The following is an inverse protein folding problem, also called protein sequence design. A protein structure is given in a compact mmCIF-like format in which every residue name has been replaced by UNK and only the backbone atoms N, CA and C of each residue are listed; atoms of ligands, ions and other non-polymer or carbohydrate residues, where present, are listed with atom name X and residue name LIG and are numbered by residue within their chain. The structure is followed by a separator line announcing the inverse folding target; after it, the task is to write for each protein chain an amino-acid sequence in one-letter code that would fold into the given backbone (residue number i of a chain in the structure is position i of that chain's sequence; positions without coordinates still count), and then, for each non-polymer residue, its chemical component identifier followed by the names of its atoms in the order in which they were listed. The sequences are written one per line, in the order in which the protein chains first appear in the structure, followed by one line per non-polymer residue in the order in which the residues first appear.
data_IF_494936447793
#
_entry.id   IF_494936447793
#
_cell.length_a   1.000
_cell.length_b   1.000
_cell.length_c   1.000
_cell.angle_alpha   90.00
_cell.angle_beta   90.00
_cell.angle_gamma   90.00
#
_symmetry.space_group_name_H-M   'P 1'
#
loop_
_entity.id
_entity.type
_entity.pdbx_description
1 polymer ?
#
# COMPACT_ATOMS: atom_id res chain seq x y z
N UNK A 1 -12.09 -5.83 35.47
CA UNK A 1 -11.39 -5.19 35.85
C UNK A 1 -10.15 -6.11 36.70
N UNK A 2 -9.09 -5.97 35.98
CA UNK A 2 -7.83 -6.64 36.84
C UNK A 2 -6.95 -5.80 35.93
N UNK A 3 -5.86 -5.31 37.14
CA UNK A 3 -4.66 -4.14 36.86
C UNK A 3 -3.95 -5.04 37.23
N UNK A 4 -3.02 -4.85 35.91
CA UNK A 4 -1.72 -5.63 35.48
C UNK A 4 -0.55 -4.30 35.96
N UNK A 5 -0.05 -4.87 37.24
CA UNK A 5 0.89 -3.57 37.74
C UNK A 5 2.05 -4.23 37.39
N UNK A 6 2.87 -4.05 36.00
CA UNK A 6 4.26 -4.47 35.76
C UNK A 6 4.93 -3.67 36.82
N UNK A 7 5.65 -4.56 37.89
CA UNK A 7 6.86 -3.91 38.26
C UNK A 7 8.14 -3.99 37.30
N UNK A 8 8.62 -2.57 37.31
CA UNK A 8 9.91 -2.82 36.43
C UNK A 8 10.92 -2.67 37.85
N UNK A 9 12.23 -3.94 37.77
CA UNK A 9 12.67 -3.75 38.72
C UNK A 9 14.21 -3.16 38.23
N UNK A 10 14.40 -1.89 38.41
CA UNK A 10 15.72 -1.44 37.98
C UNK A 10 16.95 -1.51 39.00
N UNK A 11 17.89 -2.28 38.67
CA UNK A 11 18.83 -2.74 39.85
C UNK A 11 19.79 -1.67 39.49
N UNK A 12 20.25 -0.80 40.25
CA UNK A 12 20.99 0.46 40.31
C UNK A 12 22.67 0.07 40.82
N UNK A 13 22.59 -1.12 41.15
CA UNK A 13 24.23 -1.30 41.72
C UNK A 13 24.90 -1.45 40.60
N UNK A 14 25.26 -0.58 39.76
CA UNK A 14 27.12 -0.42 39.32
C UNK A 14 27.39 0.60 38.49
N UNK A 15 27.65 0.89 39.50
CA UNK A 15 28.62 2.60 38.43
C UNK A 15 30.21 2.39 38.64
N UNK A 16 30.93 2.45 38.01
CA UNK A 16 32.03 3.39 38.13
C UNK A 16 32.55 4.44 36.79
N UNK A 17 32.55 5.53 37.80
CA UNK A 17 33.04 6.65 36.91
C UNK A 17 34.07 6.66 35.99
N UNK A 18 34.01 7.14 34.54
CA UNK A 18 34.92 7.61 33.74
C UNK A 18 34.01 8.47 32.62
N UNK A 19 33.73 9.72 32.97
CA UNK A 19 34.02 10.64 31.86
C UNK A 19 34.85 10.65 30.68
N UNK A 20 34.39 9.76 29.93
CA UNK A 20 34.49 10.05 28.47
C UNK A 20 34.25 9.22 27.49
N UNK A 21 32.92 8.60 27.38
CA UNK A 21 32.62 7.76 26.24
C UNK A 21 31.47 8.55 25.97
N UNK A 22 31.03 9.40 24.78
CA UNK A 22 29.81 9.47 24.12
C UNK A 22 29.62 8.40 24.30
N UNK A 23 28.11 8.03 24.47
CA UNK A 23 27.58 7.07 24.46
C UNK A 23 26.61 7.33 23.67
N UNK A 24 27.10 6.81 22.13
CA UNK A 24 26.00 6.43 21.05
C UNK A 24 25.93 5.30 21.27
N UNK A 25 24.54 5.41 21.92
CA UNK A 25 23.28 5.00 22.48
C UNK A 25 22.44 4.28 21.02
N UNK A 26 23.19 3.08 20.43
CA UNK A 26 22.92 2.18 19.74
C UNK A 26 21.30 1.70 20.10
N UNK A 27 20.39 2.43 20.32
CA UNK A 27 19.24 1.59 20.58
C UNK A 27 19.08 0.22 19.81
N UNK A 28 19.29 -0.44 19.70
CA UNK A 28 18.56 -2.11 18.96
C UNK A 28 17.26 -2.01 18.74
N UNK A 29 16.61 -1.24 18.36
CA UNK A 29 15.35 -1.39 17.92
C UNK A 29 14.96 -2.92 17.08
N UNK A 30 14.28 -3.27 18.27
CA UNK A 30 14.30 -4.95 17.71
C UNK A 30 12.94 -4.70 17.22
N UNK A 31 12.35 -3.91 16.02
CA UNK A 31 11.64 -3.86 15.63
C UNK A 31 11.61 -5.36 14.32
N UNK A 32 11.21 -6.52 15.64
CA UNK A 32 10.28 -7.92 15.48
C UNK A 32 9.05 -7.76 16.21
N UNK A 33 8.78 -6.61 15.76
CA UNK A 33 7.15 -6.81 15.99
C UNK A 33 6.27 -7.82 14.58
N UNK A 34 6.28 -9.03 14.42
CA UNK A 34 6.14 -9.72 13.38
C UNK A 34 4.78 -9.35 12.58
N UNK A 35 5.12 -8.60 11.85
CA UNK A 35 4.83 -8.08 11.05
C UNK A 35 5.67 -8.55 9.71
N UNK A 36 5.45 -9.66 9.25
CA UNK A 36 6.60 -9.51 7.89
C UNK A 36 6.69 -8.34 7.12
N UNK A 37 7.48 -7.84 6.72
CA UNK A 37 8.05 -6.48 6.52
C UNK A 37 7.44 -7.32 4.76
N UNK A 38 6.43 -6.42 4.65
CA UNK A 38 5.94 -6.30 2.88
C UNK A 38 6.96 -6.43 1.87
N UNK A 39 7.92 -7.18 1.56
CA UNK A 39 8.40 -6.81 0.63
C UNK A 39 7.91 -6.77 -0.42
N UNK A 40 8.24 -5.81 -2.26
CA UNK A 40 8.24 -5.59 -2.94
C UNK A 40 9.09 -5.86 -3.95
N UNK A 41 8.61 -6.21 -5.22
CA UNK A 41 9.54 -6.13 -6.36
C UNK A 41 8.97 -4.97 -7.37
N UNK A 42 10.03 -4.20 -7.89
CA UNK A 42 10.03 -3.56 -8.72
C UNK A 42 9.72 -3.80 -10.17
N UNK A 43 9.01 -3.24 -10.84
CA UNK A 43 8.56 -3.71 -12.42
C UNK A 43 8.98 -2.45 -13.15
N UNK A 44 9.04 -2.41 -14.64
CA UNK A 44 9.36 -1.01 -15.17
C UNK A 44 8.76 -1.89 -16.36
N UNK A 45 7.62 -1.12 -17.34
CA UNK A 45 7.67 -1.63 -18.75
C UNK A 45 8.94 -1.08 -19.67
N UNK A 46 9.59 -1.59 -20.63
CA UNK A 46 10.49 -1.35 -21.42
C UNK A 46 10.36 -0.06 -22.39
N UNK A 47 11.04 0.96 -22.03
CA UNK A 47 10.76 2.47 -22.91
C UNK A 47 10.08 3.02 -21.84
N UNK A 48 9.52 3.21 -20.82
CA UNK A 48 8.62 3.69 -19.79
C UNK A 48 9.58 4.24 -18.81
N UNK A 49 9.22 5.22 -18.09
CA UNK A 49 9.91 5.68 -16.51
C UNK A 49 9.04 4.97 -15.39
N UNK A 50 8.20 4.80 -15.56
CA UNK A 50 7.03 4.61 -14.81
C UNK A 50 7.30 3.19 -13.83
N UNK A 51 7.44 3.15 -12.55
CA UNK A 51 7.67 1.87 -11.65
C UNK A 51 6.19 1.55 -10.75
N UNK A 52 6.23 0.10 -10.88
CA UNK A 52 5.15 -0.49 -10.46
C UNK A 52 5.30 -1.43 -9.54
N UNK A 53 5.19 -1.07 -8.15
CA UNK A 53 5.41 -2.50 -7.01
C UNK A 53 4.63 -3.68 -6.75
N UNK A 54 5.17 -4.49 -6.73
CA UNK A 54 3.72 -6.11 -6.68
C UNK A 54 4.66 -6.32 -5.48
N UNK A 55 3.63 -6.80 -4.66
CA UNK A 55 3.72 -7.89 -3.11
C UNK A 55 3.94 -8.84 -3.44
N UNK A 56 5.17 -9.27 -3.15
CA UNK A 56 6.04 -10.45 -2.41
C UNK A 56 5.49 -11.17 -2.07
N UNK A 57 5.04 -12.68 -2.38
CA UNK A 57 4.59 -13.89 -1.14
C UNK A 57 5.67 -14.73 -0.85
N UNK A 58 5.75 -15.20 0.39
CA UNK A 58 6.33 -16.00 0.65
C UNK A 58 5.92 -17.70 0.46
N UNK A 59 7.21 -18.12 0.17
CA UNK A 59 6.96 -19.80 -0.51
C UNK A 59 8.06 -20.90 -0.49
N UNK A 60 8.00 -21.44 0.42
CA UNK A 60 9.03 -22.59 1.23
C UNK A 60 10.30 -21.65 1.39
N UNK A 61 10.09 -20.34 2.53
CA UNK A 61 11.03 -19.42 2.62
C UNK A 61 11.53 -18.47 1.79
N UNK A 62 11.35 -18.68 0.40
CA UNK A 62 11.61 -17.66 -0.57
C UNK A 62 10.47 -16.79 -1.08
N UNK A 63 11.18 -15.07 -1.23
CA UNK A 63 10.41 -14.34 -1.51
C UNK A 63 10.16 -14.34 -3.05
N UNK A 64 8.21 -14.48 -3.25
CA UNK A 64 8.12 -15.05 -4.91
C UNK A 64 6.97 -14.19 -5.56
N UNK A 65 6.93 -13.56 -7.27
CA UNK A 65 6.13 -13.02 -7.26
C UNK A 65 5.38 -13.84 -8.33
N UNK A 66 4.20 -14.03 -8.24
CA UNK A 66 3.45 -14.48 -8.74
C UNK A 66 3.14 -13.78 -10.61
N UNK A 67 3.19 -15.00 -11.14
CA UNK A 67 2.63 -14.29 -12.54
C UNK A 67 1.42 -13.72 -13.23
N UNK A 68 0.78 -14.25 -12.28
CA UNK A 68 -1.37 -13.57 -12.51
C UNK A 68 -1.26 -11.81 -11.90
N UNK A 69 -0.38 -11.52 -10.86
CA UNK A 69 -0.24 -10.41 -10.22
C UNK A 69 0.50 -9.45 -11.27
N UNK A 70 1.80 -9.93 -11.75
CA UNK A 70 2.70 -9.27 -12.86
C UNK A 70 1.51 -9.04 -14.00
N UNK A 71 0.51 -10.19 -14.48
CA UNK A 71 -0.71 -9.75 -15.45
C UNK A 71 -1.61 -8.53 -15.16
N UNK A 72 -1.99 -8.41 -14.23
CA UNK A 72 -2.64 -7.69 -13.50
C UNK A 72 -2.52 -6.31 -13.83
N UNK A 73 -1.18 -6.25 -13.49
CA UNK A 73 -0.70 -4.55 -13.51
C UNK A 73 -0.05 -4.85 -14.82
N UNK A 74 0.22 -5.56 -15.68
CA UNK A 74 0.56 -5.67 -17.21
C UNK A 74 0.30 -6.38 -18.03
N UNK A 75 -0.95 -6.32 -18.13
CA UNK A 75 -1.92 -7.12 -19.45
C UNK A 75 -1.34 -7.25 -20.83
N UNK A 76 -1.23 -8.51 -21.09
CA UNK A 76 -0.20 -8.93 -21.77
C UNK A 76 0.94 -9.29 -21.57
N UNK A 77 1.64 -8.88 -20.74
CA UNK A 77 2.81 -9.81 -20.84
C UNK A 77 3.67 -11.03 -21.06
N UNK A 78 4.41 -10.81 -21.94
CA UNK A 78 5.44 -11.66 -22.64
C UNK A 78 6.68 -12.41 -21.76
N UNK A 79 7.19 -11.89 -21.45
CA UNK A 79 8.05 -11.86 -20.63
C UNK A 79 8.78 -11.06 -19.68
N UNK A 80 9.38 -11.06 -18.92
CA UNK A 80 10.10 -10.45 -18.09
C UNK A 80 11.79 -10.35 -18.45
N UNK A 81 12.58 -9.83 -18.07
CA UNK A 81 13.68 -9.70 -17.74
C UNK A 81 14.42 -8.43 -16.75
N UNK A 82 15.69 -9.05 -16.69
CA UNK A 82 16.74 -8.48 -15.88
C UNK A 82 17.92 -8.09 -16.30
N UNK A 83 18.32 -6.69 -16.74
CA UNK A 83 19.41 -6.53 -17.59
C UNK A 83 19.35 -6.78 -18.59
N UNK A 84 18.43 -6.63 -19.61
CA UNK A 84 18.57 -7.94 -20.59
C UNK A 84 18.61 -9.42 -20.89
N UNK A 85 18.50 -9.74 -19.60
CA UNK A 85 18.12 -11.41 -19.59
C UNK A 85 16.77 -11.55 -19.04
N UNK A 86 16.51 -12.77 -20.01
CA UNK A 86 15.09 -13.44 -19.67
C UNK A 86 15.05 -13.59 -18.33
N UNK A 87 14.26 -13.55 -17.43
CA UNK A 87 14.06 -14.39 -16.18
C UNK A 87 12.94 -15.48 -16.09
N UNK A 88 13.25 -16.90 -16.00
CA UNK A 88 13.10 -17.84 -16.14
C UNK A 88 11.68 -17.99 -15.11
N UNK A 89 10.87 -18.61 -15.04
CA UNK A 89 9.76 -19.21 -14.56
C UNK A 89 10.05 -19.93 -13.76
N UNK A 90 9.76 -20.10 -12.20
CA UNK A 90 10.69 -21.17 -11.11
C UNK A 90 10.12 -22.50 -11.22
N UNK A 91 10.92 -23.40 -11.14
CA UNK A 91 10.34 -24.96 -11.22
C UNK A 91 10.43 -25.47 -10.08
N UNK A 92 9.60 -26.16 -9.83
CA UNK A 92 9.26 -27.04 -8.66
C UNK A 92 10.53 -28.11 -8.09
N UNK A 93 10.65 -28.61 -7.25
CA UNK A 93 11.69 -29.46 -6.56
C UNK A 93 11.43 -31.09 -7.89
N UNK A 94 10.84 -31.17 -8.91
CA UNK A 94 10.42 -32.55 -10.08
C UNK A 94 11.53 -31.68 -11.42
N UNK A 95 11.65 -30.54 -10.85
CA UNK A 95 12.37 -29.61 -12.26
C UNK A 95 10.95 -29.01 -13.10
N UNK A 96 9.72 -29.38 -12.61
CA UNK A 96 8.37 -28.96 -13.08
C UNK A 96 8.28 -27.79 -13.66
N UNK A 97 7.51 -26.73 -14.23
CA UNK A 97 7.25 -25.67 -13.73
C UNK A 97 6.26 -25.22 -12.58
N UNK A 98 6.93 -24.35 -11.91
CA UNK A 98 5.56 -24.22 -10.92
C UNK A 98 4.15 -23.33 -11.23
N UNK A 99 3.12 -24.22 -10.86
CA UNK A 99 1.88 -23.92 -10.89
C UNK A 99 1.06 -23.92 -9.61
N UNK A 100 0.97 -22.08 -9.23
CA UNK A 100 0.67 -21.05 -10.31
C UNK A 100 2.34 -20.75 -10.70
N UNK A 101 2.51 -20.28 -11.58
CA UNK A 101 3.95 -19.90 -12.34
C UNK A 101 4.04 -18.28 -11.36
N UNK A 102 5.05 -18.67 -10.91
CA UNK A 102 6.02 -17.52 -10.24
C UNK A 102 7.44 -17.32 -10.92
N UNK A 103 7.59 -16.15 -10.50
CA UNK A 103 9.67 -15.64 -10.53
C UNK A 103 9.99 -15.45 -9.25
N UNK A 104 11.19 -15.57 -9.50
CA UNK A 104 12.05 -15.23 -7.84
C UNK A 104 12.23 -14.14 -7.78
N UNK A 105 12.14 -13.41 -6.63
CA UNK A 105 12.32 -12.17 -6.35
C UNK A 105 14.37 -11.43 -5.97
N UNK A 106 14.28 -10.70 -6.85
CA UNK A 106 15.31 -10.10 -7.32
C UNK A 106 15.61 -8.41 -5.95
N UNK A 107 15.57 -8.83 -5.08
CA UNK A 107 15.76 -7.39 -4.12
C UNK A 107 16.55 -6.19 -5.11
N UNK A 108 16.13 -4.66 -4.67
CA UNK A 108 17.17 -3.73 -5.16
C UNK A 108 17.74 -3.45 -6.69
N UNK A 109 16.54 -4.95 -7.22
CA UNK A 109 16.57 -4.65 -8.74
C UNK A 109 15.61 -4.63 -9.27
N UNK A 110 15.18 -3.55 -10.32
CA UNK A 110 13.90 -2.88 -11.31
C UNK A 110 14.12 -4.08 -12.44
N UNK A 111 12.73 -4.64 -12.38
CA UNK A 111 12.57 -6.32 -13.83
C UNK A 111 11.91 -5.13 -14.70
N UNK A 112 12.57 -5.29 -15.89
CA UNK A 112 11.73 -4.87 -17.11
C UNK A 112 10.95 -5.89 -17.73
N UNK A 113 9.47 -5.14 -17.84
CA UNK A 113 8.28 -5.96 -18.51
C UNK A 113 8.19 -5.97 -20.33
N UNK A 114 8.32 -7.03 -20.49
CA UNK A 114 7.99 -6.75 -22.35
C UNK A 114 6.64 -7.68 -22.82
N UNK A 115 5.78 -6.79 -22.98
CA UNK A 115 4.11 -6.86 -23.75
C UNK A 115 4.46 -7.68 -24.81
N UNK A 116 3.52 -8.61 -24.82
CA UNK A 116 3.19 -9.17 -26.41
C UNK A 116 2.93 -7.89 -27.21
N UNK A 117 3.33 -7.72 -28.02
CA UNK A 117 3.14 -6.50 -29.20
C UNK A 117 2.27 -7.52 -30.33
N UNK A 118 1.18 -7.42 -29.85
CA UNK A 118 -0.44 -8.01 -30.40
C UNK A 118 0.15 -6.81 -31.64
N UNK A 119 0.35 -7.70 -32.79
CA UNK A 119 0.80 -7.36 -34.22
C UNK A 119 -0.50 -6.79 -34.62
N UNK A 120 -0.73 -5.64 -34.63
CA UNK A 120 -1.11 -4.44 -35.50
C UNK A 120 -0.58 -4.75 -36.56
N UNK A 121 -0.70 -5.52 -37.56
CA UNK A 121 -0.44 -5.55 -38.79
C UNK A 121 -2.00 -4.66 -39.06
N UNK A 122 -1.43 -3.70 -39.61
CA UNK A 122 -2.49 -2.75 -39.87
C UNK A 122 -3.04 -3.15 -41.24
N UNK A 123 -4.45 -3.92 -40.97
CA UNK A 123 -5.15 -4.31 -41.64
C UNK A 123 -5.92 -3.37 -41.75
N UNK A 124 -5.73 -2.31 -42.83
CA UNK A 124 -5.99 -1.68 -43.47
C UNK A 124 -8.22 -1.20 -43.86
N UNK A 125 -9.10 -1.54 -43.10
CA UNK A 125 -9.64 -1.50 -42.71
C UNK A 125 -10.70 -0.43 -43.49
N UNK A 126 -11.84 -0.29 -44.62
CA UNK A 126 -11.92 0.40 -45.49
C UNK A 126 -12.93 1.29 -44.39
N UNK A 127 -13.48 2.39 -45.12
CA UNK A 127 -14.41 4.02 -44.12
C UNK A 127 -15.75 3.38 -44.38
N UNK A 128 -16.36 2.39 -43.66
CA UNK A 128 -17.79 2.10 -43.59
C UNK A 128 -18.36 3.09 -43.47
N UNK A 129 -19.04 3.54 -44.46
CA UNK A 129 -20.15 5.17 -44.70
C UNK A 129 -21.61 5.08 -44.32
N UNK A 130 -21.57 5.60 -42.74
CA UNK A 130 -22.62 5.65 -42.08
C UNK A 130 -23.94 6.01 -42.77
N UNK A 131 -24.74 4.93 -43.77
CA UNK A 131 -25.90 5.47 -43.94
C UNK A 131 -27.48 5.43 -43.12
N UNK A 132 -28.01 6.74 -42.81
CA UNK A 132 -29.24 6.19 -41.79
C UNK A 132 -30.22 5.73 -42.70
N UNK A 133 -30.28 4.49 -42.35
CA UNK A 133 -31.69 4.24 -42.95
C UNK A 133 -32.93 3.75 -42.39
N UNK A 134 -33.66 4.83 -42.83
CA UNK A 134 -34.83 5.32 -42.63
C UNK A 134 -35.86 4.16 -42.69
N UNK A 135 -36.26 3.24 -41.39
CA UNK A 135 -36.41 1.54 -41.69
C UNK A 135 -38.49 2.09 -41.68
N UNK A 136 -39.02 1.85 -42.66
CA UNK A 136 -40.72 1.70 -43.13
C UNK A 136 -41.59 1.00 -41.95
N UNK A 137 -42.61 2.15 -41.88
CA UNK A 137 -43.26 1.62 -40.80
C UNK A 137 -43.54 -0.16 -40.36
N UNK A 138 -43.70 -0.63 -42.34
CA UNK A 138 -44.16 -1.99 -42.08
C UNK A 138 -43.23 -3.00 -41.82
N UNK A 139 -41.49 -2.26 -41.60
CA UNK A 139 -40.44 -3.05 -41.57
C UNK A 139 -40.76 -3.26 -39.66
N UNK A 140 -41.20 -2.34 -39.07
CA UNK A 140 -41.22 -1.93 -37.42
C UNK A 140 -42.11 -2.71 -36.88
N UNK A 141 -43.75 -2.82 -37.69
CA UNK A 141 -44.05 -3.86 -37.17
C UNK A 141 -44.24 -5.65 -37.71
N UNK A 142 -43.69 -5.86 -38.85
CA UNK A 142 -42.92 -7.26 -38.82
C UNK A 142 -42.23 -7.28 -37.81
N UNK A 143 -41.18 -6.48 -37.29
CA UNK A 143 -40.15 -6.67 -35.87
C UNK A 143 -40.65 -7.10 -34.85
N UNK A 144 -41.71 -5.85 -34.67
CA UNK A 144 -42.83 -6.44 -32.88
C UNK A 144 -43.22 -7.28 -32.87
N UNK A 145 -43.80 -8.01 -34.18
CA UNK A 145 -44.68 -9.17 -34.40
C UNK A 145 -43.61 -10.49 -34.13
N UNK A 146 -42.48 -10.84 -34.94
CA UNK A 146 -41.42 -11.59 -34.34
C UNK A 146 -41.37 -11.33 -33.39
N UNK A 147 -40.97 -10.13 -33.08
CA UNK A 147 -40.36 -10.32 -30.93
C UNK A 147 -41.00 -10.81 -29.88
N UNK A 148 -42.46 -10.45 -30.59
CA UNK A 148 -44.00 -10.64 -29.43
C UNK A 148 -43.87 -12.58 -29.66
N UNK A 149 -43.55 -12.69 -30.95
CA UNK A 149 -43.90 -14.42 -31.48
C UNK A 149 -42.75 -15.17 -30.55
N UNK A 150 -41.63 -14.69 -30.85
CA UNK A 150 -40.48 -14.95 -29.80
C UNK A 150 -41.03 -15.12 -28.48
N UNK A 151 -41.16 -13.85 -27.83
CA UNK A 151 -41.22 -14.25 -26.30
C UNK A 151 -42.16 -14.77 -26.19
N UNK A 152 -43.26 -15.36 -26.95
CA UNK A 152 -44.48 -16.24 -26.76
C UNK A 152 -43.63 -17.75 -26.91
N UNK A 153 -42.74 -18.11 -27.31
CA UNK A 153 -42.39 -19.62 -27.44
C UNK A 153 -41.22 -19.59 -26.39
N UNK A 154 -40.54 -18.28 -26.47
CA UNK A 154 -39.45 -18.74 -25.02
C UNK A 154 -40.61 -18.54 -23.69
N UNK A 155 -41.51 -17.95 -23.58
CA UNK A 155 -42.37 -18.29 -22.45
C UNK A 155 -43.21 -19.86 -22.12
N UNK A 156 -43.37 -20.23 -23.46
CA UNK A 156 -43.68 -21.48 -23.76
C UNK A 156 -42.87 -22.85 -23.20
N UNK A 157 -41.57 -22.64 -23.84
CA UNK A 157 -40.55 -23.59 -23.12
C UNK A 157 -39.90 -23.10 -21.71
N UNK A 158 -39.98 -22.42 -21.52
CA UNK A 158 -39.99 -22.33 -19.84
C UNK A 158 -40.91 -22.74 -18.82
N UNK A 159 -42.04 -22.98 -19.53
CA UNK A 159 -43.35 -23.62 -18.89
C UNK A 159 -42.83 -24.94 -19.11
N UNK A 160 -42.44 -25.84 -20.08
CA UNK A 160 -42.47 -26.97 -20.82
C UNK A 160 -41.10 -27.46 -19.76
N UNK A 161 -40.30 -26.53 -19.62
CA UNK A 161 -39.17 -27.72 -18.55
C UNK A 161 -40.16 -28.40 -17.01
N UNK A 162 -39.43 -29.18 -16.87
CA UNK A 162 -39.58 -29.72 -15.63
C UNK A 162 -39.72 -29.16 -14.47
N UNK A 163 -41.05 -29.13 -13.49
CA UNK A 163 -40.61 -28.46 -12.45
C UNK A 163 -39.93 -28.28 -11.21
N UNK A 164 -39.14 -29.36 -11.85
CA UNK A 164 -37.51 -29.19 -10.96
C UNK A 164 -36.52 -28.65 -11.26
N UNK A 165 -36.66 -28.50 -13.07
CA UNK A 165 -35.95 -27.07 -13.95
C UNK A 165 -35.92 -25.92 -13.15
N UNK A 166 -37.48 -25.54 -13.19
CA UNK A 166 -38.30 -24.46 -12.30
C UNK A 166 -37.79 -24.48 -11.17
N UNK A 167 -37.92 -25.09 -10.14
CA UNK A 167 -37.09 -24.93 -8.97
C UNK A 167 -35.72 -24.68 -8.37
N UNK A 168 -34.59 -24.91 -9.63
CA UNK A 168 -33.56 -24.83 -9.73
C UNK A 168 -33.08 -23.28 -10.33
N UNK A 169 -34.05 -22.80 -11.08
CA UNK A 169 -33.89 -21.63 -11.51
C UNK A 169 -34.60 -20.85 -10.41
N UNK A 170 -35.47 -20.91 -9.84
CA UNK A 170 -35.66 -19.79 -8.89
C UNK A 170 -34.85 -19.97 -7.67
N UNK A 171 -34.25 -20.84 -7.43
CA UNK A 171 -33.21 -21.33 -6.40
C UNK A 171 -31.68 -20.19 -6.62
N UNK A 172 -31.21 -20.11 -8.19
CA UNK A 172 -30.52 -19.50 -8.86
C UNK A 172 -30.72 -18.24 -8.22
N UNK A 173 -32.06 -17.73 -8.45
CA UNK A 173 -32.08 -16.17 -8.83
C UNK A 173 -31.98 -16.08 -7.20
N UNK A 174 -32.04 -16.99 -6.13
CA UNK A 174 -31.99 -16.75 -4.69
C UNK A 174 -30.60 -16.42 -4.34
N UNK A 175 -29.85 -17.03 -4.64
CA UNK A 175 -28.31 -17.13 -4.94
C UNK A 175 -27.75 -15.77 -5.56
N UNK A 176 -28.43 -15.35 -6.40
CA UNK A 176 -27.93 -14.10 -7.26
C UNK A 176 -28.32 -12.57 -6.48
N UNK A 177 -29.86 -12.91 -5.31
CA UNK A 177 -30.09 -12.26 -4.84
C UNK A 177 -29.13 -11.96 -3.44
N UNK A 178 -28.84 -12.88 -3.04
CA UNK A 178 -27.82 -13.25 -2.01
C UNK A 178 -26.75 -12.28 -1.80
N UNK A 179 -26.03 -12.60 -2.99
CA UNK A 179 -24.81 -12.32 -3.83
C UNK A 179 -24.72 -10.60 -4.13
N UNK A 180 -25.65 -10.14 -4.29
CA UNK A 180 -26.11 -8.58 -5.03
C UNK A 180 -26.25 -8.01 -2.96
N UNK A 181 -26.70 -8.79 -2.48
CA UNK A 181 -26.84 -8.04 -0.87
C UNK A 181 -25.28 -7.88 0.01
N UNK A 182 -24.38 -9.52 -0.28
CA UNK A 182 -23.30 -9.26 -0.25
C UNK A 182 -22.19 -8.29 -0.35
N UNK A 183 -22.49 -8.07 -1.52
CA UNK A 183 -21.72 -6.66 -3.01
C UNK A 183 -22.32 -5.43 -2.34
N UNK A 184 -23.70 -5.57 -2.05
CA UNK A 184 -23.69 -4.11 -1.43
C UNK A 184 -22.92 -3.76 0.34
N UNK A 185 -23.14 -4.57 0.84
CA UNK A 185 -22.51 -4.60 2.20
C UNK A 185 -21.18 -4.45 2.05
N UNK A 186 -20.17 -5.01 1.31
CA UNK A 186 -19.15 -4.94 1.10
C UNK A 186 -18.64 -3.68 0.21
N UNK A 187 -19.22 -2.68 -0.70
CA UNK A 187 -18.99 -1.48 -0.75
C UNK A 187 -19.60 -0.80 0.09
N UNK A 188 -20.11 -0.60 1.08
CA UNK A 188 -20.81 0.15 2.47
C UNK A 188 -19.39 0.06 3.47
N UNK A 189 -19.00 -1.25 3.43
CA UNK A 189 -17.99 -1.62 4.66
C UNK A 189 -16.92 -0.50 3.94
N UNK A 190 -16.22 -0.81 2.61
CA UNK A 190 -15.04 -0.69 2.27
C UNK A 190 -14.91 1.21 2.20
N UNK A 191 -15.90 1.55 1.64
CA UNK A 191 -16.98 3.50 2.00
C UNK A 191 -16.71 3.15 3.44
N UNK A 192 -16.66 2.95 4.40
CA UNK A 192 -16.66 3.25 5.85
C UNK A 192 -15.09 3.07 6.12
N UNK A 193 -14.79 2.22 6.03
CA UNK A 193 -12.88 1.94 6.08
C UNK A 193 -12.19 3.11 5.53
N UNK A 194 -12.56 3.40 4.28
CA UNK A 194 -12.14 4.71 3.92
C UNK A 194 -11.86 5.82 4.35
N UNK A 195 -13.35 5.95 5.08
CA UNK A 195 -13.54 7.22 6.14
C UNK A 195 -12.75 7.35 7.35
N UNK A 196 -12.47 6.12 7.67
CA UNK A 196 -11.85 6.07 8.63
C UNK A 196 -10.17 6.05 8.20
N UNK A 197 -9.85 5.78 7.43
CA UNK A 197 -8.76 6.25 7.02
C UNK A 197 -7.63 7.72 6.73
N UNK A 198 -8.61 8.34 6.38
CA UNK A 198 -8.50 9.41 6.25
C UNK A 198 -8.92 10.97 7.65
N UNK A 199 -9.53 9.96 8.26
CA UNK A 199 -9.36 10.34 9.83
C UNK A 199 -8.07 10.31 10.15
N UNK A 200 -7.21 8.94 9.93
CA UNK A 200 -6.22 8.51 10.48
C UNK A 200 -5.07 9.44 10.09
N UNK A 201 -5.04 9.71 8.70
CA UNK A 201 -3.87 10.69 8.12
C UNK A 201 -4.11 12.17 8.39
N UNK A 202 -5.74 12.51 8.92
CA UNK A 202 -5.55 13.83 9.25
C UNK A 202 -5.44 13.85 10.65
N UNK A 203 -4.97 13.10 11.47
CA UNK A 203 -4.86 13.23 12.86
C UNK A 203 -2.85 12.89 13.15
N UNK A 204 -2.37 12.27 11.86
CA UNK A 204 -0.77 12.00 11.79
C UNK A 204 -0.75 13.19 11.61
N UNK A 205 -1.36 14.03 10.04
CA UNK A 205 -0.93 15.88 10.32
C UNK A 205 -0.65 16.21 11.36
N UNK A 206 -1.77 16.21 12.57
CA UNK A 206 -2.12 16.74 13.39
C UNK A 206 -0.74 17.11 14.69
N UNK A 207 -0.74 15.45 14.58
CA UNK A 207 0.39 14.89 15.67
C UNK A 207 1.55 15.23 15.15
N UNK A 208 2.43 15.39 13.86
CA UNK A 208 3.63 15.65 13.09
C UNK A 208 3.46 17.35 13.17
N UNK A 209 2.78 18.38 13.19
CA UNK A 209 2.47 19.46 13.60
C UNK A 209 2.85 20.00 15.13
N UNK A 210 2.34 19.16 16.15
CA UNK A 210 2.61 19.71 17.13
C UNK A 210 3.61 19.00 17.66
N UNK A 211 4.60 17.83 17.56
CA UNK A 211 5.26 17.68 17.29
C UNK A 211 6.74 18.79 17.20
N UNK A 212 6.83 19.28 15.81
CA UNK A 212 7.51 20.34 15.26
C UNK A 212 7.64 21.30 16.49
N UNK A 213 6.08 21.71 16.76
CA UNK A 213 6.02 22.65 17.69
C UNK A 213 6.38 22.35 19.02
N UNK A 214 6.51 21.06 19.68
CA UNK A 214 7.36 21.37 20.80
C UNK A 214 8.53 20.75 20.79
N UNK A 215 9.33 20.72 19.13
CA UNK A 215 10.89 20.78 19.09
C UNK A 215 11.17 21.65 18.85
N UNK A 216 10.17 22.88 18.50
CA UNK A 216 10.71 24.60 18.45
C UNK A 216 10.70 25.12 20.06
N UNK A 217 9.72 24.57 20.58
CA UNK A 217 9.52 25.36 21.55
C UNK A 217 10.65 24.73 22.97
N UNK A 218 11.54 23.36 22.58
CA UNK A 218 12.46 22.63 23.56
C UNK A 218 13.80 23.51 23.03
N UNK A 219 13.87 23.77 21.44
CA UNK A 219 15.24 25.12 21.22
C UNK A 219 14.94 26.00 21.46
N UNK A 220 13.87 26.93 22.33
CA UNK A 220 13.70 27.94 22.85
C UNK A 220 14.40 28.22 23.95
N UNK A 221 13.63 26.80 24.97
CA UNK A 221 13.86 26.88 26.10
C UNK A 221 15.63 26.16 26.69
N UNK A 222 16.51 25.54 25.28
CA UNK A 222 17.68 25.35 25.33
C UNK A 222 18.51 26.68 25.19
N UNK A 223 17.98 27.53 24.54
CA UNK A 223 18.47 29.17 24.23
C UNK A 223 18.79 29.69 25.38
N UNK A 224 17.56 30.17 26.25
CA UNK A 224 17.25 30.62 27.40
C UNK A 224 17.93 30.75 28.11
N UNK A 225 18.05 28.87 28.39
CA UNK A 225 18.86 28.37 29.53
C UNK A 225 20.73 28.95 29.39
N UNK A 226 20.71 28.90 28.06
CA UNK A 226 22.07 29.45 27.85
C UNK A 226 22.58 30.89 27.91
N UNK A 227 21.63 31.66 27.88
CA UNK A 227 21.29 33.27 28.08
C UNK A 227 21.71 33.34 29.66
N UNK A 228 20.47 32.22 30.66
CA UNK A 228 20.67 32.53 31.99
C UNK A 228 21.84 31.99 32.42
N UNK A 229 22.98 31.45 32.33
CA UNK A 229 24.02 30.78 32.58
C UNK A 229 24.68 31.67 32.18
N UNK A 230 25.08 32.53 30.83
CA UNK A 230 26.00 33.30 30.50
C UNK A 230 25.79 34.57 31.41
N UNK A 231 24.68 34.98 31.78
CA UNK A 231 24.38 36.46 32.88
C UNK A 231 24.86 35.94 33.95
N UNK A 232 24.48 34.30 34.82
CA UNK A 232 25.53 34.22 35.63
C UNK A 232 26.76 34.42 35.88
N UNK A 233 27.66 33.72 35.03
CA UNK A 233 28.84 34.20 34.45
C UNK A 233 29.07 35.64 34.46
N UNK A 234 28.65 36.08 33.86
CA UNK A 234 28.78 37.67 34.23
C UNK A 234 28.58 38.70 35.44
N UNK A 235 27.60 38.00 36.30
CA UNK A 235 27.66 38.19 37.55
C UNK A 235 28.66 37.78 38.48
N UNK A 236 29.13 37.12 38.29
CA UNK A 236 30.44 36.51 38.82
C UNK A 236 32.08 36.99 38.95
N UNK A 237 32.24 37.62 37.14
CA UNK A 237 32.80 38.42 36.91
C UNK A 237 32.84 39.84 37.78
N UNK A 238 32.01 40.36 37.66
CA UNK A 238 31.63 41.54 38.25
C UNK A 238 31.52 41.85 40.03
N UNK A 239 31.30 40.53 40.39
CA UNK A 239 31.75 40.23 41.83
C UNK A 239 33.24 40.06 42.50
N UNK A 240 33.45 39.03 41.33
CA UNK A 240 35.44 38.98 41.37
C UNK A 240 36.14 40.67 41.23
N UNK A 241 35.42 41.15 40.09
CA UNK A 241 35.90 42.80 40.28
C UNK A 241 35.62 43.76 41.26
N UNK A 242 34.50 43.37 41.62
CA UNK A 242 34.23 44.05 42.95
C UNK A 242 34.79 44.10 44.25
N UNK A 243 35.57 42.65 44.40
CA UNK A 243 36.21 42.03 45.77
C UNK A 243 37.55 42.61 45.27
N UNK A 244 37.97 42.04 44.24
CA UNK A 244 38.98 43.02 43.85
C UNK A 244 40.14 44.35 43.90
N UNK A 245 39.15 45.22 43.67
CA UNK A 245 38.58 46.45 44.32
C UNK A 245 38.88 46.96 45.84
N UNK A 246 38.18 46.44 46.49
CA UNK A 246 38.00 46.11 47.85
C UNK A 246 39.69 46.11 48.34
N UNK A 247 40.14 44.89 47.95
CA UNK A 247 41.46 44.42 48.54
C UNK A 247 42.38 45.75 48.08
N UNK A 248 42.26 46.11 46.80
CA UNK A 248 43.29 47.40 46.57
C UNK A 248 43.47 48.77 47.40
N UNK A 249 41.71 48.85 48.20
CA UNK A 249 41.36 50.07 48.96
C UNK A 249 41.79 49.66 50.21
N UNK A 250 41.77 48.22 50.71
CA UNK A 250 42.71 48.24 52.32
C UNK A 250 43.73 48.01 52.86
N UNK A 251 44.48 48.31 51.00
CA UNK A 251 46.16 48.47 51.06
C UNK A 251 46.60 49.17 51.14
N UNK A 252 45.83 50.33 51.29
CA UNK A 252 45.85 51.87 51.51
C UNK A 252 46.15 52.79 53.25
#
# INVERSE_FOLDING_TARGET
MGEWVGRFLLDTSLLPESAESASRLHIKVDTTTGYDAMEFQLFRLIGTTDIKRILCSQVEGKNVVYWEDIEDVFPGVKFVQVNGAAVNKMRDQNQTRAVPHRIQHYPDVELDVVLSTTGGGNHMEPPVTTARTTLSFKQVVVRAQKKALESEIEQRLISSFSSEVQAQVRASNGYNSMVQEIKEVIEEKSNELKGCLLKLDDSLAKITELTTENNTLAAQMIEMQRALDAKQDEMKELQIQALGQLALLQKQ
#
